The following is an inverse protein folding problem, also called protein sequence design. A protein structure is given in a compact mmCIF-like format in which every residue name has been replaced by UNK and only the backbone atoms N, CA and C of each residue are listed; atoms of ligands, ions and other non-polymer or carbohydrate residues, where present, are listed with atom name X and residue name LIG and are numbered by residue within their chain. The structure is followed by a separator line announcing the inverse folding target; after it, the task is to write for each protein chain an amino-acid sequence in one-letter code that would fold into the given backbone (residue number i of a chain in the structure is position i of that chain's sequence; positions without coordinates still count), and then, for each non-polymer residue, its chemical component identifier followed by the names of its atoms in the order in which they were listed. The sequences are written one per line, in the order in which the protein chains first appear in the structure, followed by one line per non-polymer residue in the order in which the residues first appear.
data_IF_077399616846
#
_entry.id   IF_077399616846
#
_cell.length_a   1.000
_cell.length_b   1.000
_cell.length_c   1.000
_cell.angle_alpha   90.00
_cell.angle_beta   90.00
_cell.angle_gamma   90.00
#
_symmetry.space_group_name_H-M   'P 1'
#
loop_
_entity.id
_entity.type
_entity.pdbx_description
1 polymer ?
#
# COMPACT_ATOMS: atom_id res chain seq x y z
N UNK A 1 10.14 1.29 -8.48
CA UNK A 1 10.75 -0.24 -8.37
C UNK A 1 9.12 -0.28 -7.51
N UNK A 2 8.80 -1.53 -7.98
CA UNK A 2 7.58 -2.88 -7.29
C UNK A 2 8.09 -3.61 -6.17
N UNK A 3 7.11 -4.20 -5.17
CA UNK A 3 7.24 -5.15 -4.58
C UNK A 3 7.69 -6.25 -5.02
N UNK A 4 7.27 -6.57 -5.86
CA UNK A 4 7.71 -7.89 -6.71
C UNK A 4 9.36 -8.36 -6.73
N UNK A 5 9.97 -7.12 -7.18
CA UNK A 5 10.99 -7.18 -7.22
C UNK A 5 11.94 -6.88 -5.95
N UNK A 6 11.43 -6.22 -5.12
CA UNK A 6 11.98 -6.25 -4.08
C UNK A 6 11.84 -7.07 -3.29
N UNK A 7 10.84 -8.25 -3.29
CA UNK A 7 10.64 -9.39 -2.72
C UNK A 7 11.90 -10.52 -3.38
N UNK A 8 11.89 -10.94 -4.54
CA UNK A 8 12.89 -11.25 -5.02
C UNK A 8 12.07 -12.88 -5.03
N UNK A 9 12.77 -13.51 -4.84
CA UNK A 9 12.51 -15.31 -4.34
C UNK A 9 11.73 -15.72 -3.30
N UNK A 10 11.52 -14.67 -2.35
CA UNK A 10 10.35 -14.44 -1.96
C UNK A 10 9.64 -14.32 -1.92
N UNK A 11 8.81 -13.83 -2.93
CA UNK A 11 7.86 -13.27 -3.61
C UNK A 11 6.66 -14.34 -3.70
N UNK A 12 6.89 -15.64 -3.84
CA UNK A 12 5.66 -16.72 -4.25
C UNK A 12 5.23 -17.16 -2.60
N UNK A 13 6.06 -16.90 -1.56
CA UNK A 13 6.32 -17.25 -0.01
C UNK A 13 4.98 -16.14 -0.23
N UNK A 14 5.30 -14.93 -0.07
CA UNK A 14 4.59 -13.59 0.05
C UNK A 14 3.17 -13.63 -0.10
N UNK A 15 2.74 -13.96 -1.22
CA UNK A 15 1.69 -13.69 -2.36
C UNK A 15 0.78 -15.24 -1.35
N UNK A 16 1.82 -16.29 -1.35
CA UNK A 16 0.65 -16.96 -0.95
C UNK A 16 0.08 -16.90 0.74
N UNK A 17 1.35 -16.35 1.55
CA UNK A 17 0.84 -15.85 2.83
C UNK A 17 -0.15 -14.69 2.98
N UNK A 18 -0.17 -13.84 1.91
CA UNK A 18 -1.35 -12.64 1.56
C UNK A 18 -2.82 -13.31 1.34
N UNK A 19 -2.82 -13.86 0.56
CA UNK A 19 -3.91 -15.20 0.15
C UNK A 19 -4.49 -16.11 1.08
N UNK A 20 -3.98 -16.34 2.29
CA UNK A 20 -3.90 -17.32 3.01
C UNK A 20 -2.88 -17.71 4.26
N UNK A 21 -3.62 -16.48 4.70
CA UNK A 21 -2.76 -15.92 6.08
C UNK A 21 -3.02 -16.76 7.45
N UNK A 22 -3.90 -17.95 7.29
CA UNK A 22 -3.86 -18.93 8.77
C UNK A 22 -5.15 -18.35 9.38
N UNK A 23 -6.33 -17.51 8.69
CA UNK A 23 -7.54 -17.26 9.68
C UNK A 23 -8.54 -18.33 9.10
N UNK A 24 -9.84 -18.57 9.98
CA UNK A 24 -10.35 -20.17 9.72
C UNK A 24 -11.74 -19.69 8.77
N UNK A 25 -11.68 -18.26 7.85
CA UNK A 25 -12.05 -17.72 6.62
C UNK A 25 -12.03 -18.32 5.48
N UNK A 26 -10.93 -18.34 5.38
CA UNK A 26 -9.88 -19.17 4.17
C UNK A 26 -10.39 -20.20 3.42
N UNK A 27 -11.13 -21.21 4.15
CA UNK A 27 -11.70 -22.16 3.72
C UNK A 27 -13.03 -22.65 3.68
N UNK A 28 -13.75 -21.21 3.88
CA UNK A 28 -15.39 -20.47 3.44
C UNK A 28 -14.98 -20.82 1.69
N UNK A 29 -16.33 -21.61 1.14
CA UNK A 29 -16.55 -21.16 -0.40
C UNK A 29 -16.89 -19.49 -0.26
N UNK A 30 -16.20 -19.26 -1.97
CA UNK A 30 -16.14 -17.72 -2.17
C UNK A 30 -15.16 -17.20 -1.76
N UNK A 31 -14.12 -17.24 -0.99
CA UNK A 31 -12.74 -16.78 -0.58
C UNK A 31 -12.32 -16.27 -1.41
N UNK A 32 -11.91 -14.85 -1.15
CA UNK A 32 -11.44 -13.75 -2.01
C UNK A 32 -10.08 -13.74 -2.09
N UNK A 33 -9.40 -14.07 -3.46
CA UNK A 33 -7.55 -13.81 -3.33
C UNK A 33 -7.63 -12.56 -4.46
N UNK A 34 -6.25 -12.83 -3.92
CA UNK A 34 -5.56 -10.77 -4.87
C UNK A 34 -4.86 -11.84 -5.58
N UNK A 35 -5.01 -10.77 -7.26
CA UNK A 35 -3.77 -10.93 -8.00
C UNK A 35 -3.01 -10.33 -8.09
N UNK A 36 -2.13 -10.23 -6.99
CA UNK A 36 -1.20 -9.07 -7.08
C UNK A 36 -0.44 -8.67 -8.42
N UNK A 37 -0.01 -9.76 -9.00
CA UNK A 37 0.97 -9.69 -10.10
C UNK A 37 0.10 -9.37 -11.39
N UNK A 38 -1.22 -9.85 -11.24
CA UNK A 38 -2.18 -8.98 -12.62
C UNK A 38 -2.51 -7.51 -11.96
N UNK A 39 -2.54 -7.14 -10.94
CA UNK A 39 -2.49 -5.45 -10.50
C UNK A 39 -1.51 -4.75 -10.92
N UNK A 40 -0.15 -5.32 -11.10
CA UNK A 40 0.99 -4.64 -11.26
C UNK A 40 0.75 -4.60 -12.66
N UNK A 41 0.37 -5.86 -13.66
CA UNK A 41 0.34 -5.66 -14.75
C UNK A 41 -0.73 -5.00 -15.46
N UNK A 42 -1.70 -4.49 -14.69
CA UNK A 42 -2.88 -3.66 -14.87
C UNK A 42 -2.17 -1.90 -14.88
N UNK A 43 -1.87 -1.61 -13.67
CA UNK A 43 -0.95 -0.33 -13.39
C UNK A 43 -0.45 0.25 -14.47
N UNK A 44 0.77 -1.00 -14.97
CA UNK A 44 1.85 -0.97 -15.77
C UNK A 44 1.54 -0.79 -17.31
N UNK A 45 0.09 -0.98 -17.48
CA UNK A 45 -0.52 -0.71 -18.81
C UNK A 45 -1.19 0.52 -18.93
N UNK A 46 -2.07 1.10 -17.61
CA UNK A 46 -2.59 1.37 -17.72
C UNK A 46 -2.07 3.03 -18.19
N UNK A 47 -2.87 4.23 -18.75
CA UNK A 47 -2.74 5.61 -18.99
C UNK A 47 -3.54 6.19 -18.72
N UNK A 48 -3.17 6.35 -16.93
CA UNK A 48 -4.05 7.62 -16.29
C UNK A 48 -3.86 9.01 -16.84
N UNK A 49 -4.53 9.28 -16.12
CA UNK A 49 -4.49 11.09 -16.42
C UNK A 49 -4.01 11.98 -15.35
N UNK A 50 -3.09 12.61 -15.32
CA UNK A 50 -1.93 13.27 -14.28
C UNK A 50 -3.52 14.10 -13.13
N UNK A 51 -2.63 13.40 -12.09
CA UNK A 51 -4.29 14.14 -10.93
C UNK A 51 -3.03 14.46 -9.82
N UNK A 52 -3.57 15.34 -8.80
CA UNK A 52 -2.57 15.72 -7.73
C UNK A 52 -2.83 13.77 -7.01
N UNK A 53 -1.53 13.73 -6.01
CA UNK A 53 -1.49 12.81 -5.42
C UNK A 53 -1.05 12.81 -3.98
N UNK A 54 -1.11 12.02 -3.28
CA UNK A 54 -0.50 12.14 -1.77
C UNK A 54 0.11 10.82 -0.74
N UNK A 55 0.97 10.49 -0.65
CA UNK A 55 1.07 9.43 -0.31
C UNK A 55 1.18 9.20 1.45
N UNK A 56 0.27 8.68 2.54
CA UNK A 56 0.29 8.61 3.81
C UNK A 56 1.21 7.36 4.23
N UNK A 57 1.87 6.83 4.82
CA UNK A 57 2.92 5.83 5.05
C UNK A 57 2.90 5.80 6.70
N UNK A 58 2.55 4.30 6.99
CA UNK A 58 2.40 3.76 8.26
C UNK A 58 3.41 3.89 9.04
N UNK A 59 4.32 4.16 10.37
CA UNK A 59 4.92 4.04 11.34
C UNK A 59 5.22 2.91 11.69
N UNK A 60 4.36 2.48 12.58
CA UNK A 60 4.12 1.20 13.23
C UNK A 60 4.83 0.17 12.91
N UNK A 61 4.47 -1.05 12.91
CA UNK A 61 5.43 -2.26 12.61
C UNK A 61 4.18 -3.13 11.57
N UNK A 62 4.10 -3.85 10.98
CA UNK A 62 3.00 -4.87 10.31
C UNK A 62 2.01 -5.40 11.58
N UNK A 63 0.97 -5.28 11.60
CA UNK A 63 0.37 -6.17 12.27
C UNK A 63 0.06 -7.69 11.71
N UNK A 64 0.40 -8.83 12.53
CA UNK A 64 0.40 -9.93 11.85
C UNK A 64 0.03 -11.07 13.11
N UNK A 65 -0.67 -12.26 12.17
CA UNK A 65 -1.23 -13.08 12.98
C UNK A 65 0.02 -14.04 13.20
N UNK A 66 -0.66 -14.85 14.28
CA UNK A 66 0.36 -15.94 15.39
C UNK A 66 0.88 -16.68 13.96
N UNK A 67 2.46 -16.85 14.02
CA UNK A 67 2.51 -18.39 13.16
C UNK A 67 3.18 -17.69 12.17
N UNK A 68 2.73 -16.10 11.60
CA UNK A 68 3.03 -15.85 10.04
C UNK A 68 4.90 -16.30 10.41
N UNK A 69 5.80 -16.25 9.29
CA UNK A 69 6.87 -16.05 8.92
C UNK A 69 7.78 -15.21 8.99
N UNK A 70 8.66 -14.87 10.45
CA UNK A 70 9.62 -13.73 10.43
C UNK A 70 10.37 -13.40 9.82
N UNK A 71 10.61 -13.97 8.62
CA UNK A 71 10.94 -13.88 7.45
C UNK A 71 10.76 -13.03 6.64
N UNK A 72 9.53 -13.73 6.34
CA UNK A 72 8.23 -12.88 5.11
C UNK A 72 8.09 -11.31 6.44
N UNK A 73 8.01 -11.25 7.28
CA UNK A 73 6.94 -9.89 8.20
C UNK A 73 8.60 -9.22 7.91
N UNK A 74 9.76 -9.50 8.24
CA UNK A 74 11.09 -8.74 7.93
C UNK A 74 11.13 -7.93 6.88
N UNK A 75 10.94 -8.89 5.45
CA UNK A 75 11.54 -8.66 4.08
C UNK A 75 10.48 -7.47 4.08
N UNK A 76 9.00 -7.78 4.37
CA UNK A 76 7.65 -6.74 4.01
C UNK A 76 8.12 -5.14 4.68
N UNK A 77 8.73 -5.25 6.28
CA UNK A 77 8.90 -3.51 6.65
C UNK A 77 10.05 -3.08 6.01
N UNK A 78 11.03 -4.29 5.47
CA UNK A 78 12.47 -3.44 4.44
C UNK A 78 11.91 -2.63 3.42
N UNK A 79 10.98 -3.41 2.68
CA UNK A 79 10.55 -3.15 1.25
C UNK A 79 9.24 -2.08 1.42
N UNK A 80 8.42 -1.88 1.99
CA UNK A 80 7.40 -1.01 2.22
C UNK A 80 7.25 -0.01 2.45
N UNK A 81 8.99 1.03 3.24
CA UNK A 81 8.75 2.32 2.72
C UNK A 81 9.68 2.80 1.45
N UNK A 82 10.16 1.53 0.68
CA UNK A 82 11.05 1.78 -0.34
C UNK A 82 9.87 1.69 -1.81
N UNK A 83 8.82 1.18 -1.77
CA UNK A 83 7.46 1.05 -2.52
C UNK A 83 6.59 2.37 -2.25
N UNK A 84 6.23 2.86 -1.00
CA UNK A 84 5.70 3.83 -0.80
C UNK A 84 6.76 5.14 -0.81
N UNK A 85 7.87 5.06 -0.66
CA UNK A 85 8.65 6.25 -1.44
C UNK A 85 8.51 6.35 -2.96
N UNK A 86 8.72 5.30 -3.54
CA UNK A 86 8.39 5.14 -5.17
C UNK A 86 7.03 5.41 -5.33
N UNK A 87 6.05 5.55 -4.87
CA UNK A 87 4.86 6.63 -5.35
C UNK A 87 4.72 7.72 -5.52
N UNK A 88 5.57 8.66 -4.28
CA UNK A 88 5.94 10.02 -4.26
C UNK A 88 6.11 10.22 -5.22
N UNK A 89 6.76 9.66 -6.39
CA UNK A 89 7.74 9.96 -7.31
C UNK A 89 7.14 9.82 -8.91
N UNK A 90 5.47 9.72 -8.46
CA UNK A 90 4.58 9.75 -9.85
C UNK A 90 4.45 10.83 -10.25
N UNK A 91 4.10 12.20 -9.30
CA UNK A 91 3.66 13.29 -9.67
C UNK A 91 4.54 13.92 -8.69
N UNK A 92 4.58 15.70 -9.05
CA UNK A 92 5.39 16.75 -8.87
C UNK A 92 4.75 16.96 -7.32
N UNK A 93 5.34 17.24 -6.22
CA UNK A 93 4.65 18.28 -5.75
C UNK A 93 3.67 17.02 -4.79
N UNK A 94 4.22 15.81 -4.52
CA UNK A 94 3.32 14.75 -3.58
C UNK A 94 3.69 14.65 -2.64
N UNK A 95 3.43 15.29 -1.37
CA UNK A 95 3.34 15.09 -0.03
C UNK A 95 3.59 13.49 0.01
N UNK A 96 4.63 13.43 0.81
CA UNK A 96 4.81 12.09 1.50
C UNK A 96 4.60 12.47 3.05
N UNK A 97 3.75 12.06 3.53
CA UNK A 97 3.26 11.95 4.86
C UNK A 97 3.26 10.69 5.85
N UNK A 98 4.32 10.92 7.02
CA UNK A 98 4.39 9.41 7.67
C UNK A 98 3.28 9.65 9.31
N UNK A 99 2.54 9.00 9.36
CA UNK A 99 1.38 9.01 10.07
C UNK A 99 1.73 8.25 11.19
N UNK A 100 2.22 9.15 12.29
CA UNK A 100 2.93 8.12 13.49
C UNK A 100 2.28 7.71 14.36
N UNK A 101 2.80 6.45 14.90
CA UNK A 101 1.70 5.32 16.09
C UNK A 101 0.66 5.16 14.91
N UNK A 102 0.75 4.94 13.85
CA UNK A 102 -0.37 4.04 12.81
C UNK A 102 0.37 2.99 12.30
N UNK A 103 -0.52 1.79 12.17
CA UNK A 103 -0.25 0.94 11.57
C UNK A 103 -0.89 0.72 10.04
N UNK A 104 -0.72 -1.01 9.62
CA UNK A 104 -1.38 -0.31 8.14
C UNK A 104 -2.71 0.35 8.46
N UNK A 105 -3.70 0.77 9.15
CA UNK A 105 -5.25 1.00 8.94
C UNK A 105 -5.00 2.63 9.52
N UNK A 106 -4.66 2.96 8.39
CA UNK A 106 -3.74 4.81 8.81
C UNK A 106 -5.27 5.46 8.86
N UNK A 107 -6.07 4.94 8.52
CA UNK A 107 -7.66 5.54 7.99
C UNK A 107 -8.12 5.58 9.74
N UNK A 108 -8.07 4.35 10.54
CA UNK A 108 -8.43 3.89 11.55
C UNK A 108 -7.75 4.62 12.65
N UNK A 109 -6.94 4.32 12.62
CA UNK A 109 -6.01 4.96 14.09
C UNK A 109 -5.65 6.80 13.78
N UNK A 110 -5.95 7.30 12.26
CA UNK A 110 -5.54 8.74 12.18
C UNK A 110 -6.19 9.15 11.27
N UNK A 111 -7.80 8.70 11.93
CA UNK A 111 -9.10 9.44 10.89
C UNK A 111 -9.10 10.77 10.45
N UNK A 112 -8.05 11.89 11.41
CA UNK A 112 -8.26 13.72 11.18
C UNK A 112 -6.94 13.68 9.98
N UNK A 113 -5.85 13.23 10.22
CA UNK A 113 -4.94 13.07 9.25
C UNK A 113 -5.38 12.97 7.96
N UNK A 114 -6.06 11.39 7.57
CA UNK A 114 -6.58 10.90 6.69
C UNK A 114 -7.50 11.87 6.41
N UNK A 115 -8.89 12.83 6.49
CA UNK A 115 -9.93 13.48 5.94
C UNK A 115 -8.96 14.51 5.57
N UNK A 116 -8.04 15.11 6.51
CA UNK A 116 -7.19 16.56 6.13
C UNK A 116 -6.14 16.07 4.51
N UNK A 117 -5.82 15.02 4.78
CA UNK A 117 -4.93 14.08 3.34
C UNK A 117 -6.20 14.30 2.38
N UNK A 118 -6.89 13.89 2.13
CA UNK A 118 -8.08 13.75 1.45
C UNK A 118 -8.30 14.82 1.04
N UNK A 119 -8.89 15.97 2.01
CA UNK A 119 -9.41 17.44 1.82
C UNK A 119 -8.02 18.23 0.90
N UNK A 120 -7.03 18.02 1.07
CA UNK A 120 -5.96 18.62 -0.07
C UNK A 120 -6.05 18.03 -1.40
N UNK A 121 -6.47 16.79 -1.52
CA UNK A 121 -6.06 16.37 -3.17
C UNK A 121 -7.20 16.77 -3.38
N UNK A 122 -8.60 17.04 -3.06
CA UNK A 122 -9.80 17.32 -3.41
C UNK A 122 -9.70 18.74 -3.62
N UNK A 123 -9.26 19.81 -3.22
CA UNK A 123 -9.01 21.01 -3.47
C UNK A 123 -7.91 21.18 -4.42
N UNK A 124 -6.69 20.41 -4.41
CA UNK A 124 -6.21 20.65 -5.74
C UNK A 124 -6.32 20.18 -7.13
N UNK A 125 -7.47 18.85 -7.04
CA UNK A 125 -7.72 18.42 -8.14
C UNK A 125 -8.87 19.70 -8.76
N UNK A 126 -9.74 20.48 -7.55
CA UNK A 126 -10.29 21.33 -8.08
C UNK A 126 -9.99 22.12 -9.11
N UNK A 127 -8.67 22.88 -7.61
CA UNK A 127 -7.99 24.51 -8.94
C UNK A 127 -7.12 24.48 -9.71
N UNK A 128 -6.71 22.67 -9.99
CA UNK A 128 -5.65 22.59 -10.95
C UNK A 128 -6.37 22.36 -12.48
N UNK A 129 -7.61 22.56 -12.49
CA UNK A 129 -8.31 22.20 -14.01
C UNK A 129 -8.34 23.80 -14.43
N UNK A 130 -8.20 24.94 -13.93
CA UNK A 130 -8.46 26.17 -14.21
C UNK A 130 -6.88 26.65 -14.70
N UNK A 131 -6.12 26.02 -15.49
CA UNK A 131 -4.74 26.32 -15.76
C UNK A 131 -4.24 25.95 -17.23
#
# INVERSE_FOLDING_TARGET
TNIKRLFGRLWPRYEHLLNFPGTPLENQSGWETVDTDGAIRAINNAKLPRMPLAVISKTEPFATAPGTPKDLTRRLEQVWPKVQSALVSLEPLTPHIFATGSDHYVEINDPDLTIAVIRLIVDRARHGRDG
#
